data_IF_576453780757
#
_entry.id   IF_576453780757
#
_cell.length_a   1.000
_cell.length_b   1.000
_cell.length_c   1.000
_cell.angle_alpha   90.00
_cell.angle_beta   90.00
_cell.angle_gamma   90.00
#
_symmetry.space_group_name_H-M   'P 1'
#
loop_
_entity.id
_entity.type
_entity.pdbx_description
1 polymer ?
#
# COMPACT_ATOMS: atom_id res chain seq x y z
N UNK A 1 3.86 11.46 -10.56
CA UNK A 1 4.72 10.11 -10.01
C UNK A 1 4.12 10.98 -8.26
N UNK A 2 3.56 9.70 -7.33
CA UNK A 2 3.35 9.77 -6.05
C UNK A 2 4.54 9.77 -5.17
N UNK A 3 5.45 10.20 -5.16
CA UNK A 3 6.81 10.37 -4.19
C UNK A 3 7.12 9.10 -3.48
N UNK A 4 6.28 7.85 -3.85
CA UNK A 4 6.97 6.91 -3.68
C UNK A 4 7.11 5.58 -4.62
N UNK A 5 8.06 4.64 -4.57
CA UNK A 5 8.38 3.65 -6.32
C UNK A 5 6.62 2.82 -5.82
N UNK A 6 6.15 2.64 -6.85
CA UNK A 6 5.51 1.69 -7.23
C UNK A 6 5.60 0.47 -7.88
N UNK A 7 5.55 -0.79 -7.37
CA UNK A 7 5.92 -1.82 -7.56
C UNK A 7 5.14 -2.09 -9.09
N UNK A 8 6.29 -2.71 -9.55
CA UNK A 8 6.28 -3.07 -11.46
C UNK A 8 4.70 -3.87 -11.66
N UNK A 9 4.86 -4.50 -11.04
CA UNK A 9 3.63 -5.44 -11.63
C UNK A 9 2.42 -5.32 -10.56
N UNK A 10 2.03 -3.98 -10.10
CA UNK A 10 0.72 -3.80 -8.92
C UNK A 10 -0.05 -3.04 -9.93
N UNK A 11 -1.25 -3.56 -9.76
CA UNK A 11 -2.70 -3.18 -10.65
C UNK A 11 -3.21 -1.80 -9.78
N UNK A 12 -3.45 -0.66 -10.44
CA UNK A 12 -4.89 0.61 -10.19
C UNK A 12 -5.72 -0.06 -9.37
N UNK A 13 -6.64 -0.07 -8.41
CA UNK A 13 -7.44 -0.24 -8.21
C UNK A 13 -8.58 0.61 -7.79
N UNK A 14 -8.21 1.51 -7.05
CA UNK A 14 -8.96 3.15 -6.84
C UNK A 14 -7.74 4.38 -6.09
N UNK A 15 -8.16 4.84 -5.57
CA UNK A 15 -8.02 6.35 -4.55
C UNK A 15 -9.54 6.89 -3.92
N UNK A 16 -9.17 7.21 -2.34
CA UNK A 16 -9.73 7.72 -1.67
C UNK A 16 -9.06 9.36 -1.45
N UNK A 17 -10.26 10.51 -1.47
CA UNK A 17 -9.93 11.41 -0.69
C UNK A 17 -9.18 10.89 1.35
N UNK A 18 -8.57 11.51 1.71
CA UNK A 18 -7.82 10.69 2.93
C UNK A 18 -8.09 12.61 3.91
N UNK A 19 -8.58 13.39 3.54
CA UNK A 19 -8.60 14.38 4.28
C UNK A 19 -7.58 15.78 3.98
N UNK A 20 -8.08 17.16 4.04
CA UNK A 20 -6.79 18.33 4.02
C UNK A 20 -6.25 17.83 2.52
N UNK A 21 -6.87 17.94 1.36
CA UNK A 21 -6.52 17.76 0.11
C UNK A 21 -5.35 16.67 -0.12
N UNK A 22 -5.21 16.15 1.08
CA UNK A 22 -4.28 14.91 0.42
C UNK A 22 -5.48 13.53 -0.11
N UNK A 23 -5.16 12.71 -0.90
CA UNK A 23 -5.35 11.35 -1.31
C UNK A 23 -4.66 9.95 -1.17
N UNK A 24 -4.99 9.21 -0.82
CA UNK A 24 -4.28 7.88 -0.88
C UNK A 24 -5.06 6.67 -1.99
N UNK A 25 -3.87 6.15 -2.74
CA UNK A 25 -4.16 5.00 -3.49
C UNK A 25 -4.09 3.54 -3.36
N UNK A 26 -4.56 3.30 -3.54
CA UNK A 26 -4.73 1.51 -3.69
C UNK A 26 -4.47 0.76 -4.68
N UNK A 27 -3.31 -0.43 -4.82
CA UNK A 27 -2.77 -0.91 -5.49
C UNK A 27 -3.17 -2.26 -5.47
N UNK A 28 -3.65 -3.33 -6.23
CA UNK A 28 -3.18 -4.96 -5.97
C UNK A 28 -2.36 -5.29 -6.74
N UNK A 29 -1.75 -6.46 -5.72
CA UNK A 29 -0.09 -7.31 -6.51
C UNK A 29 -0.41 -8.87 -6.32
N UNK A 30 -0.40 -9.75 -7.35
CA UNK A 30 -0.57 -11.46 -6.83
C UNK A 30 0.90 -11.53 -6.04
N UNK A 31 1.85 -10.95 -5.89
CA UNK A 31 3.05 -10.87 -4.90
C UNK A 31 2.78 -11.33 -3.67
N UNK A 32 3.26 -11.77 -3.22
CA UNK A 32 3.38 -12.78 -1.37
C UNK A 32 3.60 -11.65 -0.81
N UNK A 33 2.94 -11.13 0.35
CA UNK A 33 3.20 -9.95 1.53
C UNK A 33 4.97 -9.99 1.93
N UNK A 34 5.39 -10.68 2.31
CA UNK A 34 6.97 -11.13 2.63
C UNK A 34 7.88 -10.36 1.61
N UNK A 35 7.31 -10.53 0.05
CA UNK A 35 8.23 -10.48 -1.32
C UNK A 35 7.89 -9.22 -1.09
N UNK A 36 6.87 -8.71 -0.88
CA UNK A 36 6.64 -7.19 -0.82
C UNK A 36 7.24 -6.24 -0.19
N UNK A 37 7.33 -6.43 1.29
CA UNK A 37 7.96 -6.33 2.09
C UNK A 37 9.27 -6.36 2.47
N UNK A 38 9.86 -7.11 1.67
CA UNK A 38 11.14 -7.60 1.42
C UNK A 38 11.89 -6.45 0.25
N UNK A 39 10.73 -6.40 -0.77
CA UNK A 39 11.29 -5.44 -1.91
C UNK A 39 11.49 -3.66 -1.41
N UNK A 40 10.61 -3.53 -0.75
CA UNK A 40 10.16 -2.27 -0.20
C UNK A 40 11.22 -1.31 0.78
N UNK A 41 11.64 -2.46 2.15
CA UNK A 41 13.08 -2.38 2.48
C UNK A 41 14.24 -2.08 1.80
N UNK A 42 14.01 -2.96 0.84
CA UNK A 42 15.76 -2.70 -0.33
C UNK A 42 15.38 -1.46 -0.90
N UNK A 43 14.30 -1.09 -1.44
CA UNK A 43 14.15 -0.01 -2.50
C UNK A 43 14.07 1.66 -1.46
N UNK A 44 13.52 1.78 -0.53
CA UNK A 44 13.75 2.73 0.41
C UNK A 44 15.03 2.66 1.03
N UNK A 45 14.97 1.70 1.47
CA UNK A 45 16.87 1.40 2.33
C UNK A 45 16.11 1.61 3.83
N UNK A 46 14.81 1.36 4.23
CA UNK A 46 14.49 1.37 5.48
C UNK A 46 13.93 0.38 6.28
N UNK A 47 14.01 -0.09 7.19
CA UNK A 47 13.16 -1.43 7.89
C UNK A 47 12.04 -1.26 7.69
N UNK A 48 11.24 -0.29 7.55
CA UNK A 48 9.32 0.08 8.18
C UNK A 48 9.20 -0.55 9.41
N UNK A 49 8.17 -0.05 9.73
CA UNK A 49 7.66 -0.36 11.33
C UNK A 49 6.26 -1.97 10.33
N UNK A 50 6.22 -3.09 11.60
CA UNK A 50 5.08 -3.31 11.76
C UNK A 50 3.86 -2.98 12.28
N UNK A 51 3.16 -2.73 11.30
CA UNK A 51 1.79 -2.01 12.54
C UNK A 51 0.69 -2.89 13.00
N UNK A 52 0.16 -4.05 12.84
CA UNK A 52 -0.04 -5.01 12.97
C UNK A 52 0.52 -6.65 12.34
N UNK A 53 0.16 -7.35 13.58
CA UNK A 53 0.49 -9.14 12.84
C UNK A 53 -0.18 -9.28 12.59
N UNK A 54 -1.90 -8.92 12.55
CA UNK A 54 -3.11 -10.01 12.35
C UNK A 54 -4.14 -9.06 11.89
N UNK A 55 -4.61 -8.85 10.28
CA UNK A 55 -3.55 -9.23 9.80
C UNK A 55 -2.35 -8.60 9.39
N UNK A 56 -1.37 -8.99 8.63
CA UNK A 56 0.32 -8.69 8.81
C UNK A 56 0.28 -7.21 7.98
N UNK A 57 0.52 -6.20 8.62
CA UNK A 57 0.09 -4.67 7.87
C UNK A 57 1.88 -4.48 8.11
N UNK A 58 2.58 -4.07 7.36
CA UNK A 58 4.18 -3.24 7.08
C UNK A 58 3.70 -1.60 6.49
N UNK A 59 4.25 -0.84 7.30
CA UNK A 59 3.96 0.85 6.89
C UNK A 59 5.82 1.04 6.77
N UNK A 60 6.22 2.09 5.52
CA UNK A 60 7.22 2.25 5.48
C UNK A 60 6.70 4.22 5.44
N UNK A 61 7.42 5.15 6.01
CA UNK A 61 7.25 6.43 6.17
C UNK A 61 7.96 6.91 5.11
N UNK A 62 7.77 7.44 4.15
CA UNK A 62 8.48 8.03 3.04
C UNK A 62 8.49 9.62 3.12
N UNK A 63 8.13 10.26 4.37
CA UNK A 63 7.96 11.84 4.17
C UNK A 63 7.65 12.28 5.71
N UNK A 64 8.30 13.41 5.88
CA UNK A 64 8.00 14.30 7.52
C UNK A 64 6.22 14.13 7.40
N UNK A 65 5.58 14.03 8.58
CA UNK A 65 4.18 14.28 8.56
C UNK A 65 4.06 16.03 8.80
N UNK A 66 2.90 16.61 8.13
CA UNK A 66 3.06 18.33 8.64
C UNK A 66 1.16 18.11 9.03
N UNK A 67 1.00 18.46 10.42
CA UNK A 67 -0.36 18.36 11.11
C UNK A 67 -1.10 19.47 10.46
N UNK A 68 -0.73 20.74 9.98
CA UNK A 68 -1.41 21.64 9.02
C UNK A 68 -2.11 21.45 8.23
N UNK A 69 -1.14 20.42 7.22
CA UNK A 69 -1.85 19.93 5.87
C UNK A 69 -1.42 18.77 5.37
N UNK A 70 -1.63 17.84 6.27
CA UNK A 70 -1.90 16.61 6.01
C UNK A 70 -2.94 15.80 6.75
N UNK A 71 -3.46 15.14 6.30
CA UNK A 71 -3.97 14.18 6.99
C UNK A 71 -3.57 13.04 7.93
N UNK A 72 -2.63 12.06 6.31
CA UNK A 72 -1.53 11.25 6.93
C UNK A 72 -0.49 11.24 6.29
N UNK A 73 0.73 10.84 7.11
CA UNK A 73 2.22 11.32 7.19
C UNK A 73 2.28 10.53 5.27
N UNK A 74 3.13 10.76 4.47
CA UNK A 74 3.52 9.91 3.34
C UNK A 74 4.06 8.70 3.79
N UNK A 75 3.46 7.76 3.00
CA UNK A 75 3.86 6.47 3.15
C UNK A 75 3.59 5.46 1.83
N UNK A 76 3.83 4.18 2.41
CA UNK A 76 3.83 2.79 1.28
C UNK A 76 3.11 1.78 2.81
N UNK A 77 1.94 1.55 2.74
CA UNK A 77 1.90 0.58 3.40
C UNK A 77 1.56 -0.79 2.65
N UNK A 78 2.13 -2.54 3.23
CA UNK A 78 1.54 -3.35 2.31
C UNK A 78 0.85 -3.62 3.65
N UNK A 79 -0.26 -4.56 2.99
CA UNK A 79 -1.32 -5.72 3.50
C UNK A 79 -1.41 -6.73 3.15
N UNK A 80 -1.38 -7.88 4.01
CA UNK A 80 -1.73 -9.53 4.06
C UNK A 80 -3.43 -9.27 3.46
N UNK A 81 -3.86 -9.65 2.76
CA UNK A 81 -5.47 -10.08 2.68
C UNK A 81 -5.72 -11.58 2.11
N UNK A 82 -5.01 -12.70 3.05
CA UNK A 82 -4.97 -13.81 2.51
C UNK A 82 -4.63 -14.53 4.46
N UNK A 83 -4.30 -13.52 4.96
CA UNK A 83 -4.83 -13.38 6.35
C UNK A 83 -6.47 -14.29 6.80
N UNK A 84 -5.96 -15.41 7.51
CA UNK A 84 -7.28 -16.03 7.82
C UNK A 84 -8.00 -17.06 7.11
N UNK A 85 -7.08 -17.76 5.69
CA UNK A 85 -7.72 -18.29 4.69
C UNK A 85 -8.86 -17.47 3.94
N UNK A 86 -8.78 -16.06 3.73
CA UNK A 86 -9.28 -15.45 3.06
C UNK A 86 -8.67 -15.76 1.36
N UNK A 87 -8.97 -15.56 0.42
CA UNK A 87 -8.53 -15.71 -1.06
C UNK A 87 -8.34 -14.50 -1.58
N UNK A 88 -7.90 -13.34 -1.10
CA UNK A 88 -7.36 -12.19 -1.31
C UNK A 88 -8.47 -11.23 -1.53
N UNK A 89 -7.85 -9.99 -1.35
CA UNK A 89 -8.86 -9.03 -1.98
C UNK A 89 -9.41 -8.85 -3.33
N UNK A 90 -10.75 -8.85 -3.64
CA UNK A 90 -11.75 -8.40 -4.83
C UNK A 90 -11.36 -7.91 -5.28
N UNK A 91 -10.78 -7.86 -7.06
CA UNK A 91 -10.83 -7.28 -7.73
C UNK A 91 -11.75 -6.03 -8.09
N UNK A 92 -11.97 -5.01 -7.99
CA UNK A 92 -13.40 -4.55 -8.46
C UNK A 92 -13.23 -3.84 -9.72
N UNK A 93 -12.73 -4.49 -10.87
CA UNK A 93 -13.13 -4.86 -12.09
C UNK A 93 -13.85 -6.58 -12.33
N UNK A 94 -15.21 -6.81 -12.63
CA UNK A 94 -15.96 -7.87 -12.78
C UNK A 94 -15.21 -8.33 -13.97
N UNK A 95 -14.56 -9.68 -13.92
CA UNK A 95 -14.33 -10.44 -14.74
C UNK A 95 -12.60 -10.57 -15.02
N UNK A 96 -11.88 -9.52 -14.38
CA UNK A 96 -10.66 -9.20 -14.73
C UNK A 96 -9.67 -10.40 -14.31
N UNK A 97 -8.41 -10.23 -14.48
CA UNK A 97 -7.56 -11.37 -13.98
C UNK A 97 -6.42 -10.23 -13.18
N UNK A 98 -6.01 -10.82 -12.19
CA UNK A 98 -6.47 -11.73 -11.38
C UNK A 98 -7.72 -11.29 -10.91
N UNK A 99 -8.83 -12.54 -10.19
CA UNK A 99 -9.94 -11.84 -9.71
C UNK A 99 -10.08 -11.96 -8.49
N UNK A 100 -8.74 -11.88 -8.01
CA UNK A 100 -8.41 -11.54 -6.46
C UNK A 100 -6.74 -11.24 -6.12
N UNK A 101 -6.31 -10.04 -5.05
CA UNK A 101 -5.03 -10.10 -4.94
C UNK A 101 -4.71 -10.25 -3.61
N UNK A 102 -4.06 -11.15 -3.06
CA UNK A 102 -3.58 -11.33 -1.65
C UNK A 102 -2.87 -10.53 -1.28
N UNK A 103 -2.25 -9.73 -1.78
CA UNK A 103 -1.60 -8.42 -1.25
C UNK A 103 -1.95 -7.12 -1.28
N UNK A 104 -2.36 -5.92 -0.91
CA UNK A 104 -2.63 -4.61 -1.51
C UNK A 104 -1.52 -4.02 -0.87
N UNK A 105 -1.02 -2.92 -2.04
CA UNK A 105 -0.31 -1.95 -1.97
C UNK A 105 -0.95 -0.54 -1.28
N UNK A 106 -1.23 -0.14 -0.67
CA UNK A 106 -1.93 1.56 -0.20
C UNK A 106 -0.71 3.12 0.20
N UNK A 107 -0.43 3.97 -1.13
CA UNK A 107 0.42 4.92 -1.21
C UNK A 107 -0.40 6.29 -0.50
N UNK A 108 0.00 7.20 0.26
CA UNK A 108 0.13 8.34 0.70
C UNK A 108 1.18 9.50 -0.15
N UNK A 109 1.05 9.76 -1.15
CA UNK A 109 2.04 10.77 -1.66
C UNK A 109 2.45 12.13 -0.34
N UNK A 110 3.57 12.60 -0.61
CA UNK A 110 4.28 13.70 -0.35
C UNK A 110 3.28 14.55 -0.87
N UNK A 111 2.75 15.51 -0.08
CA UNK A 111 2.35 16.66 -0.66
C UNK A 111 3.28 17.88 -1.53
N UNK A 112 2.68 18.28 -2.92
CA UNK A 112 3.21 18.73 -4.09
C UNK A 112 4.62 20.22 -3.15
#
# INVERSE_FOLDING_TARGET
MLGAPIYPSAIYLTSYDAGRGQRFYLFGTTVPYVDLVNYYKTVLKQKGDELFESPPTHQFDTGRFRDETMAFAPSVTVKDYTFGGSAGFPNPKKGATPERFPTIIQIVPAPR
#
